data_IF_270415269519
#
_entry.id   IF_270415269519
#
_cell.length_a   1.000
_cell.length_b   1.000
_cell.length_c   1.000
_cell.angle_alpha   90.00
_cell.angle_beta   90.00
_cell.angle_gamma   90.00
#
_symmetry.space_group_name_H-M   'P 1'
#
loop_
_entity.id
_entity.type
_entity.pdbx_description
1 polymer ?
#
# COMPACT_ATOMS: atom_id res chain seq x y z
N UNK A 1 15.00 7.98 -33.77
CA UNK A 1 13.95 7.26 -33.65
C UNK A 1 13.00 8.37 -32.37
N UNK A 2 11.87 8.76 -32.63
CA UNK A 2 10.82 8.68 -32.07
C UNK A 2 10.38 8.16 -31.17
N UNK A 3 10.52 8.26 -29.49
CA UNK A 3 9.73 7.89 -28.92
C UNK A 3 8.56 7.98 -28.62
N UNK A 4 7.41 7.36 -29.12
CA UNK A 4 6.17 7.31 -29.05
C UNK A 4 5.78 7.17 -28.25
N UNK A 5 4.75 8.79 -27.73
CA UNK A 5 4.05 8.66 -26.65
C UNK A 5 3.22 7.19 -26.22
N UNK A 6 3.56 6.58 -25.10
CA UNK A 6 3.25 5.41 -24.31
C UNK A 6 1.71 6.20 -24.58
N UNK A 7 0.53 5.63 -25.59
CA UNK A 7 -1.03 5.67 -25.81
C UNK A 7 -1.70 5.14 -24.23
N UNK A 8 -1.73 6.01 -23.22
CA UNK A 8 -2.09 5.81 -22.28
C UNK A 8 -3.85 5.09 -22.18
N UNK A 9 -3.24 3.68 -21.66
CA UNK A 9 -4.55 2.61 -21.23
C UNK A 9 -5.09 3.50 -20.19
N UNK A 10 -6.76 3.34 -20.66
CA UNK A 10 -7.93 4.24 -19.70
C UNK A 10 -7.94 3.10 -18.80
N UNK A 11 -7.32 2.45 -18.19
CA UNK A 11 -7.70 1.23 -17.32
C UNK A 11 -6.52 0.52 -16.42
N UNK A 12 -7.04 0.82 -15.02
CA UNK A 12 -5.66 0.01 -14.26
C UNK A 12 -4.67 -0.35 -14.70
N UNK A 13 -3.50 -0.31 -14.04
CA UNK A 13 -2.32 -1.05 -14.70
C UNK A 13 -2.63 -2.52 -14.56
N UNK A 14 -1.84 -2.99 -15.15
CA UNK A 14 -2.21 -4.73 -15.57
C UNK A 14 -0.90 -5.14 -14.45
N UNK A 15 -1.40 -6.53 -13.73
CA UNK A 15 -0.56 -7.27 -12.59
C UNK A 15 0.60 -7.54 -13.54
N UNK A 16 1.76 -7.28 -12.94
CA UNK A 16 3.30 -7.77 -13.48
C UNK A 16 2.51 -9.81 -13.59
N UNK A 17 2.63 -10.43 -15.06
CA UNK A 17 1.88 -11.39 -14.95
C UNK A 17 3.11 -12.48 -14.19
N UNK A 18 4.54 -12.54 -14.48
CA UNK A 18 5.34 -13.07 -13.63
C UNK A 18 5.73 -13.14 -12.19
N UNK A 19 5.12 -12.04 -11.77
CA UNK A 19 5.58 -11.87 -10.01
C UNK A 19 4.47 -12.48 -9.27
N UNK A 20 4.63 -12.98 -8.44
CA UNK A 20 4.16 -13.46 -7.13
C UNK A 20 4.19 -13.02 -5.94
N UNK A 21 3.25 -12.82 -5.08
CA UNK A 21 3.77 -12.52 -3.79
C UNK A 21 3.23 -13.44 -2.97
N UNK A 22 3.66 -13.90 -1.77
CA UNK A 22 3.74 -14.80 -0.65
C UNK A 22 3.29 -14.32 1.00
N UNK A 23 1.98 -13.83 0.86
CA UNK A 23 1.52 -12.99 1.97
C UNK A 23 2.19 -13.68 2.93
N UNK A 24 1.91 -14.89 3.34
CA UNK A 24 2.73 -15.50 4.71
C UNK A 24 3.94 -15.54 4.83
N UNK A 25 4.80 -15.51 4.05
CA UNK A 25 6.13 -15.47 3.85
C UNK A 25 6.65 -13.91 3.94
N UNK A 26 5.82 -13.28 3.25
CA UNK A 26 5.87 -11.74 2.93
C UNK A 26 7.48 -11.63 1.65
N UNK A 27 7.21 -12.62 1.44
CA UNK A 27 8.05 -12.77 -0.04
C UNK A 27 7.39 -12.91 -1.50
N UNK A 28 8.23 -12.66 -2.77
CA UNK A 28 8.51 -12.24 -3.86
C UNK A 28 8.65 -13.69 -4.86
N UNK A 29 8.51 -13.78 -5.63
CA UNK A 29 9.10 -14.70 -6.86
C UNK A 29 8.55 -14.24 -8.61
N UNK A 30 10.00 -13.81 -8.62
CA UNK A 30 9.61 -13.44 -10.45
C UNK A 30 10.22 -14.96 -10.86
N UNK A 31 9.48 -15.42 -12.10
CA UNK A 31 9.19 -17.08 -13.53
C UNK A 31 9.78 -17.49 -12.61
N UNK A 32 9.09 -17.82 -11.13
CA UNK A 32 9.94 -19.13 -10.35
C UNK A 32 11.09 -18.72 -9.65
N UNK A 33 11.44 -17.81 -9.57
CA UNK A 33 13.26 -17.37 -8.95
C UNK A 33 12.25 -16.18 -7.62
N UNK A 34 12.92 -16.69 -6.46
CA UNK A 34 13.37 -15.80 -5.27
C UNK A 34 13.68 -14.64 -5.50
N UNK A 35 13.07 -13.70 -5.36
CA UNK A 35 13.80 -12.79 -4.76
C UNK A 35 14.98 -12.21 -3.66
N UNK A 36 15.98 -11.83 -3.35
CA UNK A 36 16.50 -11.52 -2.58
C UNK A 36 16.25 -10.69 -1.49
N UNK A 37 15.24 -9.76 -2.07
CA UNK A 37 14.83 -8.19 -0.88
C UNK A 37 13.35 -8.22 -1.29
N UNK A 38 13.06 -8.03 -0.34
CA UNK A 38 11.51 -6.96 -0.34
C UNK A 38 11.96 -5.20 0.30
N UNK A 39 10.79 -4.79 0.07
CA UNK A 39 11.46 -3.03 0.22
C UNK A 39 11.31 -2.71 2.10
N UNK A 40 10.07 -3.82 2.38
CA UNK A 40 9.53 -3.97 4.14
C UNK A 40 11.05 -4.37 4.93
N UNK A 41 11.79 -5.28 4.55
CA UNK A 41 12.91 -6.18 4.85
C UNK A 41 14.63 -5.14 4.80
N UNK A 42 14.63 -4.43 3.87
CA UNK A 42 15.64 -3.63 3.80
C UNK A 42 15.21 -2.08 4.79
N UNK A 43 14.64 -1.94 5.40
CA UNK A 43 14.13 -0.75 5.79
C UNK A 43 14.11 -1.06 7.50
N UNK A 44 13.85 -2.70 7.78
CA UNK A 44 14.10 -3.07 9.08
C UNK A 44 15.23 -3.06 10.05
N UNK A 45 16.64 -2.85 9.26
CA UNK A 45 17.69 -3.22 9.31
C UNK A 45 18.09 -2.12 10.38
N UNK A 46 18.24 -2.75 11.99
CA UNK A 46 19.10 -1.86 12.99
C UNK A 46 17.65 -1.52 14.08
N UNK A 47 16.71 -2.00 13.99
CA UNK A 47 15.55 -1.60 15.33
C UNK A 47 15.91 -2.29 16.72
N UNK A 48 15.66 -1.13 17.29
CA UNK A 48 16.42 -0.14 18.29
C UNK A 48 15.07 -0.86 19.74
N UNK A 49 16.14 -1.73 20.56
CA UNK A 49 14.86 -2.41 21.43
C UNK A 49 13.38 -1.97 21.92
N UNK A 50 13.68 -0.78 22.60
CA UNK A 50 12.30 0.08 22.58
C UNK A 50 11.51 -0.06 21.73
N UNK A 51 11.98 0.60 20.62
CA UNK A 51 11.23 -0.33 19.18
C UNK A 51 10.22 -1.22 19.09
N UNK A 52 10.75 -2.67 19.12
CA UNK A 52 11.06 -3.83 19.00
C UNK A 52 9.57 -3.90 20.59
N UNK A 53 9.81 -3.26 21.67
CA UNK A 53 9.20 -3.15 22.14
C UNK A 53 7.48 -3.50 22.49
N UNK A 54 7.60 -1.77 21.99
CA UNK A 54 6.22 -1.12 21.48
C UNK A 54 6.20 -2.30 20.65
N UNK A 55 6.17 -2.44 19.13
CA UNK A 55 5.92 -3.54 18.31
C UNK A 55 4.88 -4.62 19.26
N UNK A 56 5.88 -5.21 20.13
CA UNK A 56 5.41 -6.47 20.70
C UNK A 56 3.57 -6.34 21.51
N UNK A 57 4.18 -4.42 21.83
CA UNK A 57 3.15 -4.43 22.71
C UNK A 57 1.59 -4.21 22.48
N UNK A 58 1.58 -3.63 20.88
CA UNK A 58 0.81 -2.73 20.43
C UNK A 58 -0.14 -3.81 19.32
N UNK A 59 1.00 -3.99 18.57
CA UNK A 59 0.88 -4.61 16.76
C UNK A 59 -0.53 -6.04 16.84
N UNK A 60 -0.56 -6.64 17.90
CA UNK A 60 -1.00 -7.93 17.24
C UNK A 60 -2.61 -8.03 18.78
N UNK A 61 -3.45 -8.86 18.45
CA UNK A 61 -4.71 -8.54 19.39
C UNK A 61 -5.76 -7.89 18.43
N UNK A 62 -7.00 -8.36 19.16
CA UNK A 62 -8.31 -7.52 18.57
C UNK A 62 -8.42 -6.13 18.41
N UNK A 63 -7.48 -5.41 18.75
CA UNK A 63 -7.40 -4.18 18.64
C UNK A 63 -5.75 -3.37 18.34
N UNK A 64 -5.29 -4.18 17.74
CA UNK A 64 -3.70 -3.96 17.60
C UNK A 64 -3.70 -3.22 16.20
N UNK A 65 -2.62 -2.43 16.25
CA UNK A 65 -2.41 -1.75 14.59
C UNK A 65 -1.95 -2.72 13.55
N UNK A 66 -1.85 -3.69 13.46
CA UNK A 66 -1.37 -4.48 12.07
C UNK A 66 -3.05 -5.07 11.44
N UNK A 67 -4.41 -5.73 12.85
CA UNK A 67 -5.39 -5.76 12.19
C UNK A 67 -5.79 -4.46 11.51
N UNK A 68 -5.58 -3.81 12.12
CA UNK A 68 -6.76 -2.16 11.93
C UNK A 68 -6.15 -2.07 10.85
N UNK A 69 -4.72 -1.49 10.31
CA UNK A 69 -3.84 -1.49 9.19
C UNK A 69 -4.41 -2.53 8.29
N UNK A 70 -4.14 -3.24 8.21
CA UNK A 70 -4.78 -3.92 7.34
C UNK A 70 -6.63 -4.27 6.47
N UNK A 71 -7.43 -4.25 7.58
CA UNK A 71 -8.78 -3.99 7.74
C UNK A 71 -9.00 -2.49 6.65
N UNK A 72 -7.97 -1.66 7.21
CA UNK A 72 -8.19 -0.06 6.19
C UNK A 72 -7.80 0.06 4.94
N UNK A 73 -6.98 -0.72 4.74
CA UNK A 73 -5.87 -0.84 3.72
C UNK A 73 -7.12 -1.70 2.39
N UNK A 74 -7.54 -3.14 2.94
CA UNK A 74 -8.51 -3.99 1.91
C UNK A 74 -10.10 -2.77 1.68
N UNK A 75 -10.16 -2.39 2.99
CA UNK A 75 -11.67 -0.98 2.35
C UNK A 75 -10.89 0.26 1.43
N UNK A 76 -10.04 0.59 1.33
CA UNK A 76 -9.66 1.45 0.56
C UNK A 76 -9.13 1.01 -1.08
N UNK A 77 -8.36 -0.25 -0.97
CA UNK A 77 -8.44 -0.86 -2.27
C UNK A 77 -9.87 -1.10 -2.53
N UNK A 78 -10.94 -1.72 -2.33
CA UNK A 78 -12.20 -2.18 -2.74
C UNK A 78 -12.81 -0.45 -3.23
N UNK A 79 -13.04 0.39 -2.25
CA UNK A 79 -13.99 2.01 -2.04
C UNK A 79 -13.05 2.40 -3.38
N UNK A 80 -11.59 2.27 -3.88
CA UNK A 80 -10.99 2.90 -4.83
C UNK A 80 -11.37 2.02 -6.39
N UNK A 81 -11.33 0.89 -6.26
CA UNK A 81 -11.99 0.40 -7.68
C UNK A 81 -13.75 0.37 -7.50
N UNK A 82 -14.36 1.29 -6.82
CA UNK A 82 -16.17 1.52 -7.07
C UNK A 82 -16.52 0.32 -6.43
N UNK A 83 -16.27 -0.49 -5.31
CA UNK A 83 -16.65 -1.36 -5.41
C UNK A 83 -17.82 -1.33 -3.95
N UNK A 84 -17.96 -0.20 -3.26
CA UNK A 84 -18.75 0.52 -2.47
C UNK A 84 -18.43 -0.84 -1.06
N UNK A 85 -17.11 -0.90 -0.51
CA UNK A 85 -16.80 -1.38 0.87
C UNK A 85 -18.13 -0.77 2.06
N UNK A 86 -18.30 -2.09 2.93
CA UNK A 86 -19.13 -1.51 4.16
C UNK A 86 -18.10 -0.73 5.08
N UNK A 87 -18.29 0.19 5.50
CA UNK A 87 -17.62 0.63 6.88
C UNK A 87 -17.57 0.01 7.86
N UNK A 88 -16.54 -0.82 8.43
CA UNK A 88 -16.08 -1.55 9.57
C UNK A 88 -16.51 -0.79 10.94
N UNK A 89 -17.89 -0.85 11.48
CA UNK A 89 -18.07 0.20 12.35
C UNK A 89 -16.46 0.39 13.79
N UNK A 90 -16.12 -1.19 14.05
CA UNK A 90 -14.84 -0.57 15.09
C UNK A 90 -13.80 0.44 14.24
N UNK A 91 -13.42 0.25 12.99
CA UNK A 91 -12.77 1.62 12.28
C UNK A 91 -13.34 2.39 11.45
N UNK A 92 -14.32 2.81 11.54
CA UNK A 92 -14.77 3.84 11.33
C UNK A 92 -14.31 5.40 11.51
N UNK A 93 -13.55 5.42 12.51
CA UNK A 93 -13.55 6.80 12.46
C UNK A 93 -11.79 6.98 12.17
N UNK A 94 -11.14 6.02 11.48
CA UNK A 94 -10.24 6.34 10.45
C UNK A 94 -10.33 6.72 8.96
N UNK A 95 -11.58 6.05 8.59
CA UNK A 95 -12.80 5.54 7.33
C UNK A 95 -12.78 6.52 7.18
N UNK A 96 -13.60 7.24 8.54
CA UNK A 96 -14.63 8.81 7.89
C UNK A 96 -13.63 9.75 7.48
N UNK A 97 -12.23 9.77 8.46
CA UNK A 97 -11.39 11.05 9.02
C UNK A 97 -10.88 10.74 7.30
N UNK A 98 -10.77 9.68 6.16
CA UNK A 98 -10.00 9.76 5.05
C UNK A 98 -11.04 10.12 3.96
N UNK A 99 -12.51 10.22 4.38
CA UNK A 99 -13.48 10.30 3.57
C UNK A 99 -14.02 11.97 3.30
N UNK A 100 -13.69 12.79 4.69
CA UNK A 100 -13.88 13.58 5.24
C UNK A 100 -12.73 14.66 4.24
N UNK A 101 -11.14 14.06 3.89
CA UNK A 101 -10.57 15.06 3.40
C UNK A 101 -10.92 15.30 1.44
N UNK A 102 -11.66 14.38 1.22
CA UNK A 102 -12.51 14.54 -0.58
C UNK A 102 -10.43 14.27 -0.93
N UNK A 103 -9.66 13.65 -0.34
CA UNK A 103 -8.38 13.75 -0.89
C UNK A 103 -7.81 12.93 -2.64
N UNK A 104 -9.42 12.10 -2.56
CA UNK A 104 -9.45 11.19 -3.70
C UNK A 104 -10.60 11.93 -5.02
N UNK A 105 -10.88 13.20 -4.55
CA UNK A 105 -11.96 13.88 -5.62
C UNK A 105 -11.09 14.49 -6.48
N UNK A 106 -12.07 14.50 -8.05
CA UNK A 106 -11.12 14.34 -9.06
C UNK A 106 -9.67 13.59 -9.62
N UNK A 107 -9.53 12.74 -8.83
CA UNK A 107 -8.75 11.81 -8.81
C UNK A 107 -8.90 10.87 -10.21
N UNK A 108 -7.81 10.33 -11.17
CA UNK A 108 -7.90 9.08 -11.92
C UNK A 108 -7.39 7.97 -11.26
N UNK A 109 -7.66 7.02 -10.96
CA UNK A 109 -6.84 5.81 -10.24
C UNK A 109 -6.34 4.76 -11.46
N UNK A 110 -5.21 4.78 -11.36
CA UNK A 110 -4.43 4.20 -11.87
C UNK A 110 -3.84 2.46 -11.34
N UNK A 111 -3.90 2.63 -10.18
CA UNK A 111 -3.65 1.34 -9.34
C UNK A 111 -3.51 0.98 -8.23
N UNK A 112 -3.75 -0.16 -7.75
CA UNK A 112 -4.10 -0.43 -6.12
C UNK A 112 -3.74 -1.34 -5.37
N UNK A 113 -3.27 -1.47 -4.24
CA UNK A 113 -2.39 -2.24 -4.05
C UNK A 113 -1.36 -3.27 -5.54
N UNK A 114 -0.45 -2.28 -5.67
CA UNK A 114 0.31 -2.57 -6.99
C UNK A 114 1.44 -3.27 -6.64
N UNK A 115 1.94 -4.21 -7.24
CA UNK A 115 3.21 -4.86 -6.60
C UNK A 115 4.06 -4.52 -8.23
N UNK A 116 5.52 -4.26 -7.57
CA UNK A 116 6.86 -3.57 -8.25
C UNK A 116 7.75 -4.50 -8.09
N UNK A 117 8.59 -4.68 -9.23
CA UNK A 117 9.88 -5.17 -9.51
C UNK A 117 10.64 -4.50 -9.59
N UNK A 118 12.25 -4.83 -8.96
CA UNK A 118 13.40 -4.36 -9.91
C UNK A 118 14.71 -5.54 -10.14
N UNK A 119 14.12 -6.41 -11.03
CA UNK A 119 15.35 -7.40 -10.93
C UNK A 119 16.50 -7.34 -11.28
N UNK A 120 17.05 -6.07 -11.68
CA UNK A 120 18.40 -5.96 -11.57
C UNK A 120 18.65 -6.37 -10.05
N UNK A 121 18.11 -5.76 -9.12
CA UNK A 121 18.79 -5.54 -7.49
C UNK A 121 17.58 -7.04 -7.05
N UNK A 122 17.23 -7.54 -7.34
CA UNK A 122 16.58 -8.60 -6.87
C UNK A 122 15.72 -8.17 -6.14
N UNK A 123 14.90 -7.29 -6.03
CA UNK A 123 14.44 -6.63 -5.07
C UNK A 123 12.56 -6.12 -5.55
N UNK A 124 11.85 -6.65 -4.55
CA UNK A 124 10.55 -6.09 -4.98
C UNK A 124 9.88 -5.49 -3.51
N UNK A 125 8.41 -4.82 -3.88
CA UNK A 125 7.26 -4.27 -3.21
C UNK A 125 6.48 -4.46 -3.32
N UNK A 126 5.54 -3.24 -2.92
CA UNK A 126 3.99 -2.85 -3.46
C UNK A 126 3.73 -1.36 -3.21
N UNK A 127 2.69 -0.89 -3.25
CA UNK A 127 2.01 0.68 -2.97
C UNK A 127 0.65 0.42 -2.93
N UNK A 128 0.24 1.30 -2.16
CA UNK A 128 -1.37 1.15 -1.52
C UNK A 128 -2.25 1.31 -2.73
N UNK A 129 -2.10 2.77 -3.35
CA UNK A 129 -2.39 3.28 -4.63
C UNK A 129 -1.71 4.52 -5.54
N UNK A 130 -1.99 4.31 -6.53
CA UNK A 130 -1.21 5.52 -7.88
C UNK A 130 -2.52 5.91 -8.43
N UNK A 131 -2.15 7.09 -8.12
CA UNK A 131 -3.62 8.35 -8.63
C UNK A 131 -3.03 9.71 -10.11
N UNK A 132 -3.49 9.97 -10.88
CA UNK A 132 -3.26 11.04 -11.53
C UNK A 132 -4.48 11.81 -11.10
N UNK A 133 -3.67 13.47 -10.37
CA UNK A 133 -4.60 14.28 -9.87
C UNK A 133 -3.85 15.53 -10.38
N UNK A 134 -4.68 16.71 -10.79
CA UNK A 134 -3.91 17.85 -10.97
C UNK A 134 -3.09 18.32 -12.25
N UNK A 135 -2.72 17.00 -13.14
CA UNK A 135 -1.59 17.04 -13.60
C UNK A 135 -0.19 16.41 -13.22
N UNK A 136 -0.64 15.85 -12.29
CA UNK A 136 0.31 14.44 -11.76
C UNK A 136 0.37 13.60 -11.28
N UNK A 137 1.44 12.32 -11.05
CA UNK A 137 1.00 10.84 -11.37
C UNK A 137 1.88 10.90 -9.56
N UNK A 138 1.11 10.70 -8.79
CA UNK A 138 1.55 10.46 -7.50
C UNK A 138 1.07 9.22 -6.80
N UNK A 139 2.45 8.36 -5.92
CA UNK A 139 2.00 7.47 -5.17
C UNK A 139 2.30 7.51 -4.44
N UNK A 140 0.91 6.78 -3.25
CA UNK A 140 0.51 6.76 -2.29
C UNK A 140 0.45 5.58 -1.38
N UNK A 141 1.11 6.07 0.21
CA UNK A 141 0.97 5.14 1.09
C UNK A 141 0.44 5.52 1.98
N UNK A 142 -0.66 4.60 2.31
CA UNK A 142 -1.99 4.50 3.31
C UNK A 142 -1.23 4.28 4.86
N UNK A 143 -1.58 5.15 5.86
CA UNK A 143 -1.01 5.00 7.41
C UNK A 143 -1.94 5.57 8.24
N UNK A 144 -2.29 4.71 9.32
CA UNK A 144 -2.76 4.22 10.32
C UNK A 144 -2.63 4.89 11.49
N UNK A 145 -2.74 6.03 12.01
CA UNK A 145 -1.76 6.25 13.51
C UNK A 145 -2.80 6.09 14.33
N UNK A 146 -2.44 6.24 15.87
CA UNK A 146 -3.26 6.65 16.69
C UNK A 146 -3.22 8.07 17.61
N UNK A 147 -2.70 8.80 16.77
CA UNK A 147 -2.78 10.35 17.26
C UNK A 147 -2.21 11.09 16.23
N UNK A 148 -2.73 12.30 15.49
CA UNK A 148 -2.95 13.38 15.02
C UNK A 148 -1.14 14.16 15.07
N UNK A 149 -0.58 13.98 16.35
CA UNK A 149 1.13 14.59 16.69
C UNK A 149 1.75 13.04 15.52
N UNK A 150 1.21 11.88 15.31
CA UNK A 150 2.43 11.16 14.22
C UNK A 150 1.76 11.67 13.03
N UNK A 151 1.25 12.52 12.68
CA UNK A 151 1.18 12.92 11.19
C UNK A 151 2.33 14.44 10.57
N UNK A 152 2.43 14.88 12.21
CA UNK A 152 3.47 15.91 12.08
C UNK A 152 4.65 15.67 12.02
N UNK A 153 5.34 15.28 10.90
CA UNK A 153 6.77 15.44 10.44
C UNK A 153 7.12 16.62 9.70
#
# INVERSE_FOLDING_TARGET
MALMPLEWNPLMLEPIAELEFYKKQHRYRLRNQWLAHNVSDVLAFDMEPFKQAMIDKYKDGPDGWAVRGETIHDWLDQHLKAKEPSVPEKWAPWINALLDQQFFDGAEILATEYRVVDPLKSCAGSFDFLIKKDGYIQIGDLKTVSSKRAVAA
#
